data_IF_097948683524
#
_entry.id   IF_097948683524
#
_cell.length_a   1.000
_cell.length_b   1.000
_cell.length_c   1.000
_cell.angle_alpha   90.00
_cell.angle_beta   90.00
_cell.angle_gamma   90.00
#
_symmetry.space_group_name_H-M   'P 1'
#
loop_
_entity.id
_entity.type
_entity.pdbx_description
1 polymer ?
#
# COMPACT_ATOMS: atom_id res chain seq x y z
N UNK A 1 0.34 -0.48 -20.21
CA UNK A 1 -0.86 -1.07 -21.10
C UNK A 1 -2.74 -1.20 -20.00
N UNK A 2 -3.06 -0.32 -20.99
CA UNK A 2 -4.25 0.65 -20.40
C UNK A 2 -5.36 -0.19 -19.72
N UNK A 3 -6.60 -0.07 -18.62
CA UNK A 3 -7.65 -0.73 -18.68
C UNK A 3 -8.67 -0.09 -18.97
N UNK A 4 -9.30 -0.62 -19.95
CA UNK A 4 -10.28 0.40 -20.28
C UNK A 4 -11.66 -0.04 -19.38
N UNK A 5 -11.93 1.58 -18.70
CA UNK A 5 -13.52 2.12 -18.09
C UNK A 5 -14.59 0.84 -18.07
N UNK A 6 -14.72 0.11 -17.12
CA UNK A 6 -16.30 -0.87 -17.02
C UNK A 6 -16.97 0.20 -16.36
N UNK A 7 -17.94 0.87 -17.06
CA UNK A 7 -19.12 1.35 -16.29
C UNK A 7 -19.80 1.92 -17.67
N UNK A 8 -21.18 1.10 -17.43
CA UNK A 8 -22.52 1.57 -18.28
C UNK A 8 -22.97 0.86 -19.44
N UNK A 9 -23.73 -0.10 -18.96
CA UNK A 9 -24.88 -0.83 -19.84
C UNK A 9 -25.80 -0.84 -18.86
N UNK A 10 -26.64 0.07 -19.86
CA UNK A 10 -28.02 0.67 -20.12
C UNK A 10 -27.91 1.39 -21.11
N UNK A 11 -28.23 0.60 -21.87
CA UNK A 11 -29.39 0.77 -23.44
C UNK A 11 -28.69 -0.03 -24.47
N UNK A 12 -29.47 -1.15 -24.75
CA UNK A 12 -29.58 -1.69 -25.78
C UNK A 12 -30.89 -2.86 -25.37
N UNK A 13 -31.90 -2.91 -25.55
CA UNK A 13 -32.85 -4.17 -26.06
C UNK A 13 -33.87 -3.40 -26.38
N UNK A 14 -34.25 -2.89 -27.29
CA UNK A 14 -35.50 -3.50 -28.61
C UNK A 14 -35.76 -3.68 -29.92
N UNK A 15 -36.59 -4.59 -30.24
CA UNK A 15 -36.98 -5.07 -31.34
C UNK A 15 -36.24 -6.44 -32.16
N UNK A 16 -36.86 -7.48 -31.49
CA UNK A 16 -37.78 -8.41 -32.25
C UNK A 16 -37.72 -9.78 -31.75
N UNK A 17 -39.73 -9.73 -31.56
CA UNK A 17 -40.54 -10.49 -31.31
C UNK A 17 -40.75 -11.49 -32.06
N UNK A 18 -40.60 -12.80 -31.99
CA UNK A 18 -41.36 -13.59 -32.97
C UNK A 18 -41.67 -14.85 -31.94
N UNK A 19 -43.33 -15.47 -31.75
CA UNK A 19 -43.75 -16.09 -30.29
C UNK A 19 -42.63 -17.73 -30.34
N UNK A 20 -42.25 -17.75 -30.97
CA UNK A 20 -41.69 -19.34 -31.04
C UNK A 20 -39.89 -19.27 -30.24
N UNK A 21 -39.30 -17.95 -30.08
CA UNK A 21 -38.02 -17.85 -29.93
C UNK A 21 -37.99 -17.69 -28.21
N UNK A 22 -39.34 -17.20 -27.44
CA UNK A 22 -39.40 -16.93 -26.09
C UNK A 22 -39.56 -18.06 -25.40
N UNK A 23 -40.06 -19.23 -25.75
CA UNK A 23 -39.62 -20.33 -25.20
C UNK A 23 -38.17 -21.02 -24.96
N UNK A 24 -37.53 -20.52 -26.72
CA UNK A 24 -36.41 -21.24 -26.39
C UNK A 24 -35.25 -20.16 -25.22
N UNK A 25 -35.59 -18.29 -25.51
CA UNK A 25 -34.90 -18.28 -24.92
C UNK A 25 -34.98 -18.48 -23.20
N UNK A 26 -36.38 -18.35 -22.48
CA UNK A 26 -36.85 -18.83 -21.36
C UNK A 26 -35.74 -20.06 -20.87
N UNK A 27 -35.25 -21.18 -21.80
CA UNK A 27 -34.68 -22.83 -21.51
C UNK A 27 -33.54 -22.43 -21.49
N UNK A 28 -32.97 -21.67 -22.53
CA UNK A 28 -31.48 -20.75 -22.18
C UNK A 28 -31.00 -19.90 -21.01
N UNK A 29 -32.15 -19.11 -20.44
CA UNK A 29 -31.87 -18.47 -19.22
C UNK A 29 -31.76 -19.22 -18.19
N UNK A 30 -32.85 -20.29 -18.46
CA UNK A 30 -32.79 -21.24 -17.01
C UNK A 30 -31.53 -22.16 -17.20
N UNK A 31 -30.91 -22.59 -18.05
CA UNK A 31 -29.38 -23.12 -18.37
C UNK A 31 -28.48 -22.01 -17.89
N UNK A 32 -28.37 -20.57 -17.88
CA UNK A 32 -27.38 -19.80 -17.53
C UNK A 32 -27.80 -19.37 -16.15
N UNK A 33 -28.59 -19.98 -15.11
CA UNK A 33 -28.64 -19.56 -13.63
C UNK A 33 -27.52 -20.65 -12.93
N UNK A 34 -26.99 -21.78 -13.55
CA UNK A 34 -26.13 -22.46 -13.18
C UNK A 34 -24.66 -21.76 -13.35
N UNK A 35 -24.24 -20.72 -14.38
CA UNK A 35 -22.74 -20.17 -14.68
C UNK A 35 -22.65 -19.06 -13.98
N UNK A 36 -23.82 -18.62 -13.09
CA UNK A 36 -24.05 -17.10 -12.61
C UNK A 36 -23.40 -17.33 -11.32
N UNK A 37 -23.24 -18.45 -10.27
CA UNK A 37 -22.36 -18.62 -9.47
C UNK A 37 -21.09 -18.51 -9.73
N UNK A 38 -20.05 -18.99 -11.06
CA UNK A 38 -18.94 -19.00 -11.47
C UNK A 38 -18.68 -18.21 -11.63
N UNK A 39 -19.26 -17.18 -12.98
CA UNK A 39 -18.70 -15.48 -12.71
C UNK A 39 -18.89 -15.03 -11.77
N UNK A 40 -19.67 -14.94 -11.03
CA UNK A 40 -19.86 -14.09 -9.56
C UNK A 40 -18.47 -14.10 -8.65
N UNK A 41 -18.48 -15.76 -8.74
CA UNK A 41 -16.95 -16.00 -7.79
C UNK A 41 -15.54 -15.89 -9.03
N UNK A 42 -15.78 -15.80 -10.05
CA UNK A 42 -14.79 -15.38 -11.03
C UNK A 42 -14.44 -13.89 -11.03
N UNK A 43 -16.07 -13.19 -10.69
CA UNK A 43 -16.05 -11.49 -10.96
C UNK A 43 -15.50 -10.98 -9.67
N UNK A 44 -15.77 -11.73 -8.20
CA UNK A 44 -15.09 -11.55 -7.00
C UNK A 44 -13.43 -11.85 -7.09
N UNK A 45 -13.41 -13.07 -7.57
CA UNK A 45 -11.50 -13.27 -7.62
C UNK A 45 -11.25 -11.84 -8.17
N UNK A 46 -11.15 -11.67 -9.76
CA UNK A 46 -10.82 -10.91 -10.23
C UNK A 46 -10.29 -9.27 -9.41
N UNK A 47 -12.05 -9.02 -9.05
CA UNK A 47 -12.16 -7.91 -7.86
C UNK A 47 -10.98 -7.92 -6.82
N UNK A 48 -11.25 -8.58 -5.94
CA UNK A 48 -9.93 -9.25 -5.13
C UNK A 48 -8.66 -8.74 -5.82
N UNK A 49 -8.28 -9.76 -6.83
CA UNK A 49 -7.16 -9.67 -7.46
C UNK A 49 -6.82 -8.03 -7.44
N UNK A 50 -7.48 -6.78 -8.63
CA UNK A 50 -7.20 -6.22 -8.59
C UNK A 50 -7.17 -4.93 -7.34
N UNK A 51 -8.10 -5.28 -6.43
CA UNK A 51 -7.77 -4.83 -5.23
C UNK A 51 -6.50 -4.74 -4.43
N UNK A 52 -5.66 -5.95 -5.08
CA UNK A 52 -4.36 -6.39 -3.87
C UNK A 52 -3.74 -5.67 -5.02
N UNK A 53 -3.54 -5.27 -6.52
CA UNK A 53 -2.70 -4.46 -7.19
C UNK A 53 -2.72 -2.84 -6.86
N UNK A 54 -3.87 -2.77 -7.03
CA UNK A 54 -4.58 -1.18 -7.16
C UNK A 54 -4.33 -0.28 -5.55
N UNK A 55 -4.68 -1.14 -4.66
CA UNK A 55 -4.46 -0.71 -3.42
C UNK A 55 -5.45 0.08 -2.58
N UNK A 56 -5.40 0.18 -1.60
CA UNK A 56 -6.60 0.57 -1.04
C UNK A 56 -6.36 1.35 0.23
N UNK A 57 -7.39 2.66 0.79
CA UNK A 57 -8.65 2.82 0.03
C UNK A 57 -8.99 4.31 -0.06
N UNK A 58 -9.90 4.36 -0.74
CA UNK A 58 -10.12 5.76 -1.81
C UNK A 58 -10.15 6.97 -0.71
N UNK A 59 -10.99 7.24 0.33
CA UNK A 59 -10.98 7.95 1.54
C UNK A 59 -9.63 7.21 2.60
N UNK A 60 -8.56 8.08 2.12
CA UNK A 60 -7.63 7.84 3.32
C UNK A 60 -7.91 8.69 4.60
N UNK A 61 -8.83 9.40 5.02
CA UNK A 61 -8.68 9.92 6.38
C UNK A 61 -7.76 10.69 6.88
N UNK A 62 -7.51 11.09 7.74
CA UNK A 62 -6.59 12.39 8.16
C UNK A 62 -4.73 11.16 7.54
N UNK A 63 -4.23 12.18 7.78
CA UNK A 63 -2.41 11.50 6.77
C UNK A 63 -2.27 11.18 7.59
N UNK A 64 -1.42 9.89 7.72
CA UNK A 64 -0.71 9.02 8.63
C UNK A 64 0.43 9.54 8.01
N UNK A 65 1.50 10.46 7.69
CA UNK A 65 2.86 10.25 7.25
C UNK A 65 3.30 11.29 7.76
N UNK A 66 4.44 11.04 8.89
CA UNK A 66 4.86 11.63 9.50
C UNK A 66 5.69 12.35 8.61
N UNK A 67 6.22 14.18 9.11
CA UNK A 67 7.15 14.85 8.62
C UNK A 67 8.14 14.70 9.48
N UNK A 68 9.50 14.61 9.33
CA UNK A 68 10.22 14.55 9.95
C UNK A 68 10.75 16.34 10.57
N UNK A 69 11.05 15.90 11.80
CA UNK A 69 11.35 17.47 12.21
C UNK A 69 12.97 16.96 12.98
N UNK A 70 13.34 16.07 13.56
CA UNK A 70 14.63 16.01 13.91
C UNK A 70 15.08 14.38 14.15
N UNK A 71 16.23 14.58 14.30
CA UNK A 71 16.59 12.96 14.24
C UNK A 71 16.32 12.39 15.67
N UNK A 72 16.56 13.37 16.63
CA UNK A 72 15.99 12.80 18.31
C UNK A 72 14.72 12.63 18.33
N UNK A 73 13.48 13.12 17.34
CA UNK A 73 12.23 12.49 16.71
C UNK A 73 11.81 11.10 16.23
N UNK A 74 12.96 11.30 15.21
CA UNK A 74 13.31 9.93 14.56
C UNK A 74 13.19 8.39 15.65
N UNK A 75 14.16 8.95 16.34
CA UNK A 75 14.92 7.63 17.38
C UNK A 75 13.35 7.54 18.51
N UNK A 76 13.09 8.41 18.89
CA UNK A 76 11.54 8.08 19.96
C UNK A 76 10.52 6.93 19.00
N UNK A 77 10.34 7.68 17.39
CA UNK A 77 9.62 6.84 16.71
C UNK A 77 10.44 5.27 16.56
N UNK A 78 11.48 5.14 16.08
CA UNK A 78 12.40 3.72 16.19
C UNK A 78 12.26 3.12 17.73
N UNK A 79 11.94 3.55 18.62
CA UNK A 79 11.76 2.85 19.82
C UNK A 79 10.75 2.40 20.04
N UNK A 80 9.62 3.01 19.31
CA UNK A 80 8.23 2.32 18.85
C UNK A 80 8.27 0.84 18.83
N UNK A 81 9.35 0.41 17.94
CA UNK A 81 9.48 -1.01 17.70
C UNK A 81 8.46 -1.27 16.44
N UNK A 82 7.86 -0.45 15.68
CA UNK A 82 7.46 -0.63 14.44
C UNK A 82 8.36 -0.86 13.45
N UNK A 83 8.41 -0.66 12.21
CA UNK A 83 9.06 -0.54 10.89
C UNK A 83 8.65 0.56 10.39
N UNK A 84 9.76 1.71 10.23
CA UNK A 84 9.57 3.12 9.80
C UNK A 84 10.60 2.75 8.25
N UNK A 85 8.89 3.60 7.31
CA UNK A 85 9.48 3.56 5.72
C UNK A 85 9.93 4.98 5.75
N UNK A 86 11.00 5.40 5.76
CA UNK A 86 11.24 6.10 5.06
C UNK A 86 11.93 7.36 3.62
N UNK A 87 10.73 7.89 3.18
CA UNK A 87 11.20 8.59 2.00
C UNK A 87 11.97 9.94 2.17
N UNK A 88 13.16 9.87 1.36
CA UNK A 88 14.02 11.03 0.73
C UNK A 88 13.70 11.47 -0.46
N UNK A 89 13.29 13.04 -0.49
CA UNK A 89 12.88 13.76 -1.22
C UNK A 89 13.37 14.99 -1.37
N UNK A 90 13.70 15.20 -2.86
CA UNK A 90 13.72 16.74 -2.87
C UNK A 90 12.69 17.11 -3.70
N UNK A 91 12.74 18.76 -3.14
CA UNK A 91 11.23 19.45 -3.61
C UNK A 91 11.30 19.27 -5.47
N UNK A 92 10.24 19.09 -5.95
CA UNK A 92 10.35 18.82 -7.54
C UNK A 92 8.59 17.78 -7.97
N UNK A 93 8.38 18.27 -9.21
CA UNK A 93 7.01 17.90 -9.52
C UNK A 93 6.72 16.44 -9.22
N UNK A 94 8.16 15.73 -9.39
CA UNK A 94 8.43 14.14 -9.42
C UNK A 94 7.55 13.46 -7.90
N UNK A 95 7.90 14.07 -6.57
CA UNK A 95 7.48 13.98 -5.47
C UNK A 95 6.08 13.79 -5.16
N UNK A 96 4.88 14.54 -5.72
CA UNK A 96 3.70 13.88 -6.05
C UNK A 96 2.97 12.82 -6.06
N UNK A 97 3.55 12.07 -6.96
CA UNK A 97 3.27 10.27 -6.91
C UNK A 97 3.80 9.58 -5.97
N UNK A 98 4.73 10.23 -5.49
CA UNK A 98 5.33 9.39 -4.08
C UNK A 98 4.91 9.88 -3.21
N UNK A 99 4.39 11.23 -2.76
CA UNK A 99 3.39 11.44 -1.65
C UNK A 99 1.78 10.83 -1.29
N UNK A 100 1.60 10.75 -2.66
CA UNK A 100 0.01 10.17 -2.59
C UNK A 100 0.45 8.13 -2.29
N UNK A 101 1.15 8.15 -3.18
CA UNK A 101 1.43 6.51 -2.84
C UNK A 101 1.32 6.31 -1.08
N UNK A 102 2.67 7.57 -0.46
CA UNK A 102 3.04 7.18 0.79
C UNK A 102 1.14 7.07 1.46
N UNK A 103 0.96 8.01 1.38
CA UNK A 103 -0.62 8.31 2.29
C UNK A 103 -1.64 7.23 1.74
N UNK A 104 -1.41 6.41 0.84
CA UNK A 104 -2.61 5.32 0.67
C UNK A 104 -1.97 3.98 1.45
N UNK A 105 -0.42 4.06 1.16
CA UNK A 105 0.44 2.85 2.16
C UNK A 105 0.34 3.24 3.53
N UNK A 106 0.51 4.62 3.87
CA UNK A 106 0.47 4.90 5.13
C UNK A 106 -0.89 4.28 5.73
N UNK A 107 -2.21 4.80 5.01
CA UNK A 107 -3.07 4.32 5.76
C UNK A 107 -3.73 2.78 5.65
N UNK A 108 -3.20 1.65 4.52
CA UNK A 108 -3.31 0.42 4.15
C UNK A 108 -2.53 0.04 5.34
N UNK A 109 -1.07 0.13 5.94
CA UNK A 109 -0.34 -0.44 6.86
C UNK A 109 -0.48 -0.10 8.27
N UNK A 110 -1.13 0.98 8.32
CA UNK A 110 -1.68 1.69 10.05
C UNK A 110 -2.47 0.65 10.87
N UNK A 111 -2.07 0.54 12.16
CA UNK A 111 -0.91 1.03 13.39
C UNK A 111 1.14 0.31 12.75
N UNK A 112 0.65 -0.22 11.86
CA UNK A 112 2.08 -1.87 12.19
C UNK A 112 3.46 -1.12 11.50
N UNK A 113 3.00 -0.07 10.96
CA UNK A 113 4.37 0.45 9.90
C UNK A 113 4.21 1.55 10.00
N UNK A 114 5.19 2.34 10.40
CA UNK A 114 4.78 3.83 10.22
C UNK A 114 5.74 4.94 8.79
N UNK A 115 4.78 5.46 8.11
CA UNK A 115 6.06 6.30 7.19
C UNK A 115 5.88 7.77 7.41
N UNK A 116 7.13 7.86 6.99
CA UNK A 116 7.83 8.86 7.10
C UNK A 116 8.46 9.89 5.82
N UNK A 117 8.02 11.54 5.56
CA UNK A 117 8.64 11.99 4.74
C UNK A 117 9.56 13.06 5.44
N UNK A 118 11.07 12.54 4.35
CA UNK A 118 12.12 13.73 4.58
C UNK A 118 12.57 14.73 3.55
N UNK A 119 12.09 15.78 3.77
CA UNK A 119 12.46 16.59 3.11
C UNK A 119 14.38 17.12 2.80
N UNK A 120 15.09 16.56 2.03
CA UNK A 120 16.49 16.80 2.27
C UNK A 120 16.93 18.21 2.23
N UNK A 121 16.52 19.04 1.38
CA UNK A 121 16.77 20.49 1.22
C UNK A 121 16.63 21.17 2.77
N UNK A 122 15.78 20.80 3.58
CA UNK A 122 15.55 21.11 4.71
C UNK A 122 16.61 20.60 5.83
N UNK A 123 17.14 19.34 5.76
CA UNK A 123 17.27 18.74 6.35
C UNK A 123 18.65 17.64 5.85
N UNK A 124 19.90 18.75 5.32
CA UNK A 124 20.98 17.80 4.47
C UNK A 124 21.63 17.07 5.46
N UNK A 125 21.57 17.49 6.90
CA UNK A 125 23.11 16.59 7.51
C UNK A 125 22.48 14.85 7.54
N UNK A 126 21.04 14.66 7.41
CA UNK A 126 20.47 13.57 7.43
C UNK A 126 20.54 12.57 6.26
N UNK A 127 20.22 13.47 5.92
CA UNK A 127 20.26 12.93 3.74
C UNK A 127 21.68 12.83 3.59
N UNK A 128 22.39 13.58 3.82
CA UNK A 128 24.21 13.41 3.20
C UNK A 128 24.75 12.04 4.35
N UNK A 129 24.12 11.49 4.79
CA UNK A 129 24.63 10.42 5.72
C UNK A 129 24.71 9.29 4.98
N UNK A 130 23.48 9.41 4.24
CA UNK A 130 23.02 8.41 3.49
C UNK A 130 23.66 7.86 2.08
N UNK A 131 24.82 8.99 1.74
CA UNK A 131 25.41 8.97 0.25
C UNK A 131 24.71 7.73 -0.70
N UNK A 132 23.54 9.05 -1.07
CA UNK A 132 22.21 8.51 -1.95
C UNK A 132 23.24 9.80 -2.97
N UNK A 133 22.86 9.68 -4.27
CA UNK A 133 22.85 10.37 -5.52
C UNK A 133 21.73 10.80 -6.06
N UNK A 134 20.90 9.57 -6.09
CA UNK A 134 19.91 9.53 -6.85
C UNK A 134 18.26 10.20 -5.78
N UNK A 135 17.28 10.59 -6.39
CA UNK A 135 16.16 11.08 -5.09
C UNK A 135 15.22 11.34 -5.98
N UNK A 136 14.13 10.61 -5.71
CA UNK A 136 13.58 10.21 -4.51
C UNK A 136 13.76 8.54 -4.35
N UNK A 137 14.38 8.39 -3.16
CA UNK A 137 14.98 7.14 -2.69
C UNK A 137 13.72 6.33 -1.33
N UNK A 138 13.68 5.54 -0.42
CA UNK A 138 13.24 5.07 0.35
C UNK A 138 14.25 4.10 0.80
N UNK A 139 14.31 3.87 2.30
CA UNK A 139 14.90 3.47 2.89
C UNK A 139 13.63 2.69 4.17
N UNK A 140 13.92 1.79 4.77
CA UNK A 140 12.87 0.66 5.69
C UNK A 140 13.91 0.44 6.84
N UNK A 141 13.66 1.49 8.21
CA UNK A 141 14.22 0.48 9.11
C UNK A 141 13.58 -0.21 9.93
N UNK A 142 14.31 -1.25 10.12
CA UNK A 142 13.48 -2.46 11.23
C UNK A 142 14.34 -3.19 12.04
N UNK A 143 13.70 -3.34 12.66
CA UNK A 143 14.28 -3.98 14.30
C UNK A 143 13.94 -5.00 15.08
N UNK A 144 14.29 -6.41 14.30
CA UNK A 144 13.13 -7.39 14.98
C UNK A 144 13.22 -7.52 16.21
N UNK A 145 14.47 -7.25 17.04
CA UNK A 145 14.36 -7.52 18.72
C UNK A 145 13.45 -6.93 19.11
N UNK A 146 13.44 -5.47 18.73
CA UNK A 146 11.99 -4.46 19.44
C UNK A 146 10.73 -4.60 18.55
N UNK A 147 10.60 -5.22 17.50
CA UNK A 147 9.26 -5.83 16.79
C UNK A 147 8.80 -6.77 18.01
N UNK A 148 9.50 -7.38 18.53
CA UNK A 148 9.08 -8.49 19.50
C UNK A 148 8.72 -8.17 21.00
N UNK A 149 9.39 -7.00 21.32
CA UNK A 149 9.01 -6.12 22.43
C UNK A 149 7.36 -4.86 21.69
N UNK A 150 6.77 -4.95 20.83
CA UNK A 150 6.25 -3.85 20.37
C UNK A 150 5.00 -3.83 21.90
N UNK A 151 4.78 -2.58 22.17
CA UNK A 151 3.99 -1.76 23.16
C UNK A 151 4.21 -2.13 24.39
N UNK A 152 5.90 -2.37 24.54
CA UNK A 152 6.08 -2.19 25.92
C UNK A 152 7.26 -1.08 25.90
N UNK A 153 7.16 0.03 27.12
CA UNK A 153 7.95 0.99 27.34
C UNK A 153 9.43 0.29 27.05
N UNK A 154 9.97 1.13 26.06
CA UNK A 154 11.04 0.87 26.79
C UNK A 154 12.79 1.35 27.56
N UNK A 155 13.18 0.33 27.97
CA UNK A 155 14.06 0.71 28.67
C UNK A 155 15.25 1.97 28.73
N UNK A 156 14.85 2.96 29.54
CA UNK A 156 15.71 4.33 29.27
C UNK A 156 17.14 4.07 28.61
N UNK A 157 17.56 2.92 29.42
CA UNK A 157 19.14 2.73 29.61
C UNK A 157 19.82 2.33 28.07
N UNK A 158 18.64 1.73 27.49
CA UNK A 158 18.83 0.74 25.79
C UNK A 158 19.70 1.64 24.60
N UNK A 159 20.79 1.84 24.70
CA UNK A 159 21.89 1.94 24.22
C UNK A 159 22.21 1.92 22.91
N UNK A 160 21.73 0.35 22.44
CA UNK A 160 22.58 -0.38 21.00
C UNK A 160 21.06 -0.50 20.78
N UNK A 161 20.84 -0.10 19.39
CA UNK A 161 19.88 -0.24 18.29
C UNK A 161 20.57 -0.93 17.53
N UNK A 162 20.25 -2.13 17.29
CA UNK A 162 20.24 -3.14 16.53
C UNK A 162 19.38 -3.10 15.01
N UNK A 163 19.05 -1.64 14.14
CA UNK A 163 18.08 -1.44 13.59
C UNK A 163 18.52 -1.49 11.84
N UNK A 164 18.14 -2.65 11.31
CA UNK A 164 18.57 -3.01 10.07
C UNK A 164 18.24 -2.00 9.20
N UNK A 165 18.93 -1.58 8.28
CA UNK A 165 18.47 -0.51 7.04
C UNK A 165 18.87 -1.10 5.78
N UNK A 166 17.18 -1.52 5.63
CA UNK A 166 16.76 -2.04 3.88
C UNK A 166 16.48 -0.81 2.68
N UNK A 167 17.41 -0.93 1.55
CA UNK A 167 17.07 -0.02 0.62
C UNK A 167 15.60 -0.51 0.01
N UNK A 168 14.66 0.19 -0.25
CA UNK A 168 13.71 -0.26 -1.11
C UNK A 168 13.65 -0.20 -2.40
N UNK A 169 13.60 -1.13 -3.35
CA UNK A 169 14.21 -1.46 -4.28
C UNK A 169 12.97 -2.18 -5.48
N UNK A 170 11.61 -2.13 -4.73
CA UNK A 170 10.46 -2.02 -5.94
C UNK A 170 9.67 -1.06 -6.47
N UNK A 171 8.97 -0.98 -7.36
CA UNK A 171 8.38 -0.34 -7.61
C UNK A 171 7.23 0.70 -6.03
N UNK A 172 7.24 1.97 -6.49
CA UNK A 172 6.92 2.90 -5.87
C UNK A 172 5.28 2.77 -5.73
N UNK A 173 5.23 1.84 -5.31
CA UNK A 173 3.05 1.42 -5.38
C UNK A 173 3.12 0.85 -4.02
N UNK A 174 1.77 0.82 -2.91
CA UNK A 174 1.02 -0.27 -2.13
C UNK A 174 1.45 -1.51 -2.10
N UNK A 175 1.20 -2.05 -3.69
CA UNK A 175 1.99 -3.01 -4.10
C UNK A 175 3.47 -3.44 -3.32
N UNK A 176 3.94 -2.76 -4.15
CA UNK A 176 5.89 -3.01 -3.74
C UNK A 176 5.62 -2.89 -2.40
N UNK A 177 5.58 -2.02 -1.68
CA UNK A 177 5.47 -2.29 -0.35
C UNK A 177 4.72 -3.64 0.52
N UNK A 178 3.98 -4.26 -0.01
CA UNK A 178 3.14 -5.27 0.28
C UNK A 178 4.24 -6.62 0.28
N UNK A 179 4.77 -6.25 -1.05
CA UNK A 179 5.69 -7.83 -1.59
C UNK A 179 7.16 -7.31 -1.17
N UNK A 180 7.82 -5.97 -0.62
CA UNK A 180 8.86 -5.83 0.53
C UNK A 180 8.49 -6.35 1.64
N UNK A 181 7.51 -5.99 2.53
CA UNK A 181 7.25 -6.73 4.00
C UNK A 181 7.25 -8.03 3.89
N UNK A 182 6.54 -8.80 2.86
CA UNK A 182 6.28 -10.16 2.62
C UNK A 182 7.43 -10.86 2.64
N UNK A 183 8.30 -10.57 1.80
CA UNK A 183 9.85 -11.15 1.55
C UNK A 183 10.45 -11.02 2.89
N UNK A 184 10.73 -9.58 3.11
CA UNK A 184 11.23 -9.46 4.72
C UNK A 184 10.72 -9.85 5.91
N UNK A 185 9.83 -10.65 5.61
CA UNK A 185 9.02 -10.83 7.18
C UNK A 185 8.37 -10.10 8.23
N UNK A 186 8.65 -8.90 7.40
CA UNK A 186 7.86 -7.75 8.24
C UNK A 186 6.65 -7.57 8.46
N UNK A 187 6.10 -7.85 9.65
CA UNK A 187 4.98 -7.66 10.19
C UNK A 187 3.98 -6.69 9.68
N UNK A 188 2.83 -6.44 8.59
CA UNK A 188 2.46 -5.22 8.21
C UNK A 188 1.17 -5.23 8.52
N UNK A 189 0.65 -6.08 8.73
CA UNK A 189 -0.72 -6.30 9.00
C UNK A 189 -1.49 -7.61 10.32
N UNK A 190 -2.44 -7.18 10.75
CA UNK A 190 -3.12 -8.09 11.84
C UNK A 190 -2.89 -9.71 11.00
N UNK A 191 -2.27 -10.59 11.49
CA UNK A 191 -2.38 -12.30 11.49
C UNK A 191 -4.52 -12.10 11.12
N UNK A 192 -4.15 -12.71 9.74
CA UNK A 192 -5.47 -13.03 9.58
C UNK A 192 -6.01 -14.71 9.81
#
# INVERSE_FOLDING_TARGET
>A
MLCPKCCDQRSCASKILSRNWIVYVVALVFEMEADSSFFDRMIGHLRSTCKYYTGYPKDLGPSRVIHFTSEREFVKILHEGFPVVVAFTIRGNYTQHLDKVLEEAGAEFYPHVKFMRVECPKYPGFCLTRQKTEYPFIEIFYSPEQAASQGRVADPNTTKYNVKVLPFTYDVSAYGFREFFKRHGIQASDPK
#
